data_IF_426116274660
#
_entry.id   IF_426116274660
#
_cell.length_a   1.000
_cell.length_b   1.000
_cell.length_c   1.000
_cell.angle_alpha   90.00
_cell.angle_beta   90.00
_cell.angle_gamma   90.00
#
_symmetry.space_group_name_H-M   'P 1'
#
loop_
_entity.id
_entity.type
_entity.pdbx_description
1 polymer ?
#
# COMPACT_ATOMS: atom_id res chain seq x y z
N UNK A 1 30.07 59.52 25.08
CA UNK A 1 30.29 59.83 23.71
C UNK A 1 29.46 58.21 23.19
N UNK A 2 28.38 58.30 22.55
CA UNK A 2 27.86 58.57 20.62
C UNK A 2 28.81 57.76 20.06
N UNK A 3 28.68 57.26 18.92
CA UNK A 3 27.65 56.37 18.33
C UNK A 3 27.18 55.12 18.40
N UNK A 4 26.40 54.18 18.80
CA UNK A 4 25.76 52.89 17.46
C UNK A 4 26.22 53.02 15.59
N UNK A 5 26.74 50.95 15.98
CA UNK A 5 27.07 50.87 14.44
C UNK A 5 25.60 50.36 14.05
N UNK A 6 25.73 50.84 12.56
CA UNK A 6 24.88 50.74 11.63
C UNK A 6 24.78 49.45 10.52
N UNK A 7 24.33 48.08 10.56
CA UNK A 7 23.79 47.83 9.31
C UNK A 7 22.63 47.18 9.36
N UNK A 8 22.38 46.83 7.78
CA UNK A 8 20.77 46.91 6.96
C UNK A 8 20.19 45.81 6.75
N UNK A 9 18.93 45.80 6.34
CA UNK A 9 18.44 44.87 5.52
C UNK A 9 18.50 43.66 6.24
N UNK A 10 17.46 42.29 5.70
CA UNK A 10 16.12 42.41 5.14
C UNK A 10 14.80 42.28 5.44
N UNK A 11 13.53 42.31 4.36
CA UNK A 11 12.47 41.96 4.49
C UNK A 11 12.40 40.66 3.85
N UNK A 12 11.54 39.66 4.72
CA UNK A 12 10.41 38.72 4.10
C UNK A 12 9.60 38.24 4.77
N UNK A 13 8.23 38.28 4.88
CA UNK A 13 7.27 38.08 4.47
C UNK A 13 7.35 36.32 3.98
N UNK A 14 6.81 35.50 4.88
CA UNK A 14 5.29 34.56 4.34
C UNK A 14 5.09 33.16 4.86
N UNK A 15 4.07 33.72 5.35
CA UNK A 15 2.95 32.31 5.23
C UNK A 15 3.13 30.96 6.19
N UNK A 16 2.13 31.03 6.84
CA UNK A 16 1.86 30.02 7.75
C UNK A 16 1.21 28.78 6.61
N UNK A 17 1.77 28.63 5.44
CA UNK A 17 1.10 27.80 4.61
C UNK A 17 0.60 26.37 5.75
N UNK A 18 -0.91 26.22 5.81
CA UNK A 18 -1.22 25.51 6.48
C UNK A 18 -1.01 24.36 5.89
N UNK A 19 -0.41 23.03 5.77
CA UNK A 19 0.39 22.19 5.42
C UNK A 19 -0.79 20.85 4.99
N UNK A 20 -1.27 21.30 3.98
CA UNK A 20 -2.56 20.30 3.35
C UNK A 20 -2.54 18.97 3.35
N UNK A 21 -2.78 17.90 4.35
CA UNK A 21 -2.48 16.82 4.12
C UNK A 21 -2.92 16.11 2.91
N UNK A 22 -3.70 16.48 2.40
CA UNK A 22 -4.15 16.01 1.12
C UNK A 22 -3.04 15.67 -0.13
N UNK A 23 -1.58 16.89 0.24
CA UNK A 23 -1.18 16.95 -0.76
C UNK A 23 0.46 16.08 -0.53
N UNK A 24 0.00 15.03 0.68
CA UNK A 24 1.15 14.41 1.19
C UNK A 24 0.83 12.79 0.23
N UNK A 25 -0.14 12.83 -0.51
CA UNK A 25 -1.06 11.69 -0.49
C UNK A 25 0.02 11.05 -2.30
N UNK A 26 0.71 12.13 -3.00
CA UNK A 26 0.94 11.92 -4.13
C UNK A 26 2.49 11.65 -4.96
N UNK A 27 2.99 11.02 -3.55
CA UNK A 27 4.65 10.69 -3.99
C UNK A 27 5.58 9.75 -3.89
N UNK A 28 4.68 8.80 -3.56
CA UNK A 28 4.99 7.63 -3.87
C UNK A 28 4.22 6.40 -4.48
N UNK A 29 5.58 6.26 -5.56
CA UNK A 29 4.67 5.31 -6.55
C UNK A 29 4.87 4.14 -5.71
N UNK A 30 3.33 2.97 -6.14
CA UNK A 30 3.08 2.03 -5.10
C UNK A 30 4.54 1.43 -4.79
N UNK A 31 4.89 1.08 -3.38
CA UNK A 31 6.15 0.60 -2.92
C UNK A 31 6.58 -0.69 -3.60
N UNK A 32 5.37 -1.50 -3.84
CA UNK A 32 5.74 -3.16 -4.18
C UNK A 32 5.22 -3.58 -5.38
N UNK A 33 5.17 -4.27 -6.23
CA UNK A 33 4.75 -5.01 -7.41
C UNK A 33 3.40 -5.33 -6.79
N UNK A 34 2.43 -5.39 -7.98
CA UNK A 34 1.05 -6.32 -7.48
C UNK A 34 1.09 -7.53 -6.79
N UNK A 35 2.12 -8.35 -7.26
CA UNK A 35 2.74 -9.36 -7.07
C UNK A 35 2.82 -9.56 -5.71
N UNK A 36 3.23 -8.42 -4.71
CA UNK A 36 4.11 -8.58 -3.28
C UNK A 36 3.52 -9.20 -2.36
N UNK A 37 3.74 -10.37 -1.62
CA UNK A 37 3.30 -10.82 -0.66
C UNK A 37 2.10 -9.90 0.22
N UNK A 38 2.63 -8.64 0.59
CA UNK A 38 1.46 -7.70 1.10
C UNK A 38 0.74 -7.39 0.70
N UNK A 39 0.38 -6.72 -0.87
CA UNK A 39 -0.23 -6.47 -1.95
C UNK A 39 -1.40 -7.73 -1.84
N UNK A 40 -0.76 -8.94 -1.92
CA UNK A 40 -1.34 -10.35 -2.57
C UNK A 40 -2.35 -10.25 -1.39
N UNK A 41 -1.81 -10.40 0.05
CA UNK A 41 -2.81 -10.85 1.14
C UNK A 41 -3.78 -9.59 1.41
N UNK A 42 -3.45 -8.46 1.04
CA UNK A 42 -4.45 -7.45 1.07
C UNK A 42 -5.73 -7.60 0.18
N UNK A 43 -5.34 -8.38 -0.92
CA UNK A 43 -6.60 -8.70 -1.94
C UNK A 43 -6.88 -9.68 -1.59
N UNK A 44 -6.81 -10.74 -0.62
CA UNK A 44 -7.32 -11.77 -0.20
C UNK A 44 -8.33 -11.58 0.54
N UNK A 45 -7.96 -10.58 1.59
CA UNK A 45 -8.77 -9.99 3.03
C UNK A 45 -9.91 -9.36 2.42
N UNK A 46 -9.63 -8.89 1.44
CA UNK A 46 -10.83 -8.13 0.32
C UNK A 46 -11.88 -8.88 -0.17
N UNK A 47 -11.38 -10.78 -0.38
CA UNK A 47 -12.78 -11.72 -1.03
C UNK A 47 -13.29 -11.77 0.13
N UNK A 48 -14.26 -12.12 -0.58
CA UNK A 48 -15.81 -12.85 0.49
C UNK A 48 -15.10 -14.12 0.59
N UNK A 49 -15.14 -14.79 1.87
CA UNK A 49 -15.03 -15.83 2.34
C UNK A 49 -13.55 -16.09 3.11
N UNK A 50 -12.52 -15.10 2.58
CA UNK A 50 -11.13 -15.00 3.08
C UNK A 50 -11.17 -13.93 4.00
N UNK A 51 -12.51 -14.07 4.83
CA UNK A 51 -11.45 -13.23 5.84
C UNK A 51 -10.49 -13.26 6.60
N UNK A 52 -9.59 -12.04 7.59
CA UNK A 52 -8.55 -12.57 8.49
C UNK A 52 -8.65 -13.62 9.63
N UNK A 53 -8.08 -14.41 9.82
CA UNK A 53 -8.19 -15.93 10.50
C UNK A 53 -9.07 -16.91 9.76
N UNK A 54 -9.53 -16.70 8.53
CA UNK A 54 -10.22 -17.72 8.08
C UNK A 54 -9.44 -19.04 7.88
N UNK A 55 -9.76 -20.18 7.58
CA UNK A 55 -9.04 -21.32 6.99
C UNK A 55 -8.15 -20.67 6.12
N UNK A 56 -8.75 -20.20 5.26
CA UNK A 56 -8.77 -19.98 3.50
C UNK A 56 -7.61 -18.67 3.60
N UNK A 57 -8.05 -17.96 4.30
CA UNK A 57 -6.65 -16.80 4.95
C UNK A 57 -5.38 -17.30 4.92
N UNK A 58 -5.31 -18.23 5.95
CA UNK A 58 -4.44 -19.16 6.76
C UNK A 58 -3.36 -19.73 5.41
N UNK A 59 -4.54 -20.59 4.56
CA UNK A 59 -3.89 -21.26 3.59
C UNK A 59 -3.16 -20.70 2.57
N UNK A 60 -3.79 -19.31 2.13
CA UNK A 60 -3.52 -18.23 1.12
C UNK A 60 -1.91 -17.86 1.58
N UNK A 61 -2.32 -17.47 3.03
CA UNK A 61 -0.51 -17.15 3.70
C UNK A 61 0.43 -18.33 3.17
N UNK A 62 0.36 -19.31 3.43
CA UNK A 62 1.00 -20.52 2.80
C UNK A 62 1.14 -20.53 1.36
N UNK A 63 0.30 -20.67 1.04
CA UNK A 63 0.46 -20.70 -0.23
C UNK A 63 0.75 -19.38 -1.33
N UNK A 64 0.94 -18.40 -0.92
CA UNK A 64 1.72 -17.26 -1.68
C UNK A 64 3.02 -17.06 -0.98
N UNK A 65 3.65 -18.11 -0.17
CA UNK A 65 5.13 -18.01 0.18
C UNK A 65 5.79 -18.31 -1.36
N UNK A 66 5.08 -18.92 -2.63
CA UNK A 66 5.45 -18.92 -3.94
C UNK A 66 5.49 -18.00 -4.79
N UNK A 67 6.46 -17.65 -5.54
CA UNK A 67 6.30 -16.00 -6.24
C UNK A 67 5.29 -16.64 -7.66
N UNK A 68 5.27 -17.57 -8.02
CA UNK A 68 4.70 -18.04 -9.15
C UNK A 68 3.51 -18.38 -9.06
N UNK A 69 3.15 -18.40 -7.70
CA UNK A 69 1.37 -18.30 -6.88
C UNK A 69 0.65 -17.21 -6.82
N UNK A 70 1.27 -16.50 -6.32
CA UNK A 70 1.28 -14.91 -6.53
C UNK A 70 1.02 -14.12 -8.15
N UNK A 71 1.71 -14.50 -8.93
CA UNK A 71 1.70 -13.91 -10.15
C UNK A 71 0.30 -14.27 -10.99
N UNK A 72 0.37 -15.83 -10.48
CA UNK A 72 -0.87 -16.44 -10.89
C UNK A 72 -2.12 -16.08 -10.58
N UNK A 73 -2.33 -15.95 -9.06
CA UNK A 73 -3.93 -14.48 -8.34
C UNK A 73 -3.47 -13.52 -8.95
N UNK A 74 -2.44 -12.09 -9.15
CA UNK A 74 -2.74 -11.17 -9.74
C UNK A 74 -3.23 -11.42 -11.00
N UNK A 75 -2.51 -12.08 -11.94
CA UNK A 75 -3.22 -12.21 -13.50
C UNK A 75 -5.21 -12.65 -13.63
N UNK A 76 -5.94 -12.62 -12.06
CA UNK A 76 -6.81 -13.33 -12.17
C UNK A 76 -7.10 -11.48 -11.84
N UNK A 77 -8.14 -11.29 -12.77
CA UNK A 77 -9.26 -9.82 -12.24
C UNK A 77 -10.02 -10.15 -11.71
N UNK A 78 -11.14 -11.07 -11.76
CA UNK A 78 -12.64 -11.26 -10.79
C UNK A 78 -12.05 -11.46 -9.92
N UNK A 79 -12.49 -11.03 -8.76
CA UNK A 79 -12.63 -11.73 -7.36
C UNK A 79 -13.26 -13.26 -7.10
N UNK A 80 -14.44 -13.28 -7.74
CA UNK A 80 -15.11 -14.85 -7.95
C UNK A 80 -14.05 -16.00 -8.72
N UNK A 81 -13.18 -15.71 -9.75
CA UNK A 81 -12.40 -16.05 -9.87
C UNK A 81 -11.27 -16.54 -9.21
N UNK A 82 -10.52 -15.42 -8.74
CA UNK A 82 -9.27 -15.66 -7.28
C UNK A 82 -10.30 -16.73 -6.38
N UNK A 83 -11.61 -16.60 -6.11
CA UNK A 83 -11.95 -17.60 -4.93
C UNK A 83 -11.93 -18.93 -5.58
N UNK A 84 -11.98 -18.88 -6.51
CA UNK A 84 -12.30 -20.39 -7.37
C UNK A 84 -11.06 -21.08 -7.31
N UNK A 85 -10.50 -20.41 -7.88
CA UNK A 85 -8.34 -20.36 -8.02
C UNK A 85 -8.09 -21.09 -6.52
N UNK A 86 -8.41 -20.07 -5.35
CA UNK A 86 -8.02 -20.81 -4.47
C UNK A 86 -8.55 -21.71 -3.30
N UNK A 87 -10.00 -21.59 -3.82
CA UNK A 87 -10.71 -23.62 -3.72
C UNK A 87 -10.07 -24.39 -4.45
N UNK A 88 -9.47 -24.38 -5.47
CA UNK A 88 -9.49 -25.11 -5.94
C UNK A 88 -7.76 -25.66 -5.72
N UNK A 89 -6.96 -24.82 -5.23
CA UNK A 89 -5.34 -25.29 -4.78
C UNK A 89 -5.77 -25.52 -3.40
N UNK A 90 -6.52 -25.65 -2.55
CA UNK A 90 -6.96 -26.06 -1.02
C UNK A 90 -7.51 -27.47 -1.41
N UNK A 91 -8.04 -27.63 -2.94
CA UNK A 91 -8.60 -29.22 -2.57
C UNK A 91 -7.31 -30.56 -3.29
N UNK A 92 -6.45 -29.55 -4.02
CA UNK A 92 -5.28 -30.45 -4.44
C UNK A 92 -4.28 -31.12 -3.63
#
# INVERSE_FOLDING_TARGET
>A
MKKRGRRQGSKQVKNEEEVDPSKLTEVLPSRFPASAFPTVMEAVESLPEAEPSSELWWFAKGLFTSDEKRERFCELEDDRAKLEWLHREVAD
#
